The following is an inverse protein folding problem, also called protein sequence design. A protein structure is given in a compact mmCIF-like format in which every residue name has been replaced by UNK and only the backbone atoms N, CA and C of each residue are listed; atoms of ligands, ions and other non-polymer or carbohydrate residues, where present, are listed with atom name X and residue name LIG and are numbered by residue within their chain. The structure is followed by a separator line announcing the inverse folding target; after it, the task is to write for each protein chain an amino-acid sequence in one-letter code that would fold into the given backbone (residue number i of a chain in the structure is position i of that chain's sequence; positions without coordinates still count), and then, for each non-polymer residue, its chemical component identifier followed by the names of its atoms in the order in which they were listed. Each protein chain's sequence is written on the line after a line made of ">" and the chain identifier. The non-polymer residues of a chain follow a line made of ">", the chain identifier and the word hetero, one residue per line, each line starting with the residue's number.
data_IF_875035377674
#
_entry.id   IF_875035377674
#
_cell.length_a   1.000
_cell.length_b   1.000
_cell.length_c   1.000
_cell.angle_alpha   90.00
_cell.angle_beta   90.00
_cell.angle_gamma   90.00
#
_symmetry.space_group_name_H-M   'P 1'
#
loop_
_entity.id
_entity.type
_entity.pdbx_description
1 polymer ?
#
# COMPACT_ATOMS: atom_id res chain seq x y z
N UNK A 1 -31.26 -19.40 11.16
CA UNK A 1 -31.31 -19.12 9.57
C UNK A 1 -29.64 -18.92 9.91
N UNK A 2 -28.88 -19.35 9.45
CA UNK A 2 -27.15 -19.27 9.38
C UNK A 2 -27.09 -18.18 8.18
N UNK A 3 -26.83 -16.85 8.44
CA UNK A 3 -26.14 -16.01 7.65
C UNK A 3 -25.38 -16.17 6.61
N UNK A 4 -25.50 -16.84 5.74
CA UNK A 4 -25.27 -16.56 4.18
C UNK A 4 -23.59 -15.21 3.93
N UNK A 5 -22.93 -14.84 4.69
CA UNK A 5 -21.98 -14.09 4.24
C UNK A 5 -20.85 -15.56 3.80
N UNK A 6 -20.56 -15.26 2.59
CA UNK A 6 -19.34 -16.01 2.26
C UNK A 6 -19.88 -17.50 1.28
N UNK A 7 -20.50 -16.89 -0.19
CA UNK A 7 -20.41 -18.30 -1.40
C UNK A 7 -20.23 -17.74 -2.29
N UNK A 8 -20.06 -16.20 -2.66
CA UNK A 8 -19.91 -15.71 -4.12
C UNK A 8 -17.98 -16.07 -4.13
N UNK A 9 -17.49 -16.15 -5.02
CA UNK A 9 -15.95 -16.58 -5.56
C UNK A 9 -15.55 -15.18 -5.89
N UNK A 10 -14.70 -14.73 -5.47
CA UNK A 10 -13.71 -13.52 -5.56
C UNK A 10 -12.86 -13.78 -6.29
N UNK A 11 -11.76 -12.09 -6.73
CA UNK A 11 -10.50 -12.18 -7.19
C UNK A 11 -9.81 -11.59 -6.43
N UNK A 12 -8.58 -12.48 -6.38
CA UNK A 12 -7.47 -12.31 -5.52
C UNK A 12 -6.63 -12.23 -6.50
N UNK A 13 -5.26 -11.02 -5.63
CA UNK A 13 -4.47 -10.17 -6.95
C UNK A 13 -3.17 -9.84 -6.46
N UNK A 14 -1.92 -10.13 -7.13
CA UNK A 14 -0.75 -9.73 -6.62
C UNK A 14 -0.21 -11.32 -6.42
N UNK A 15 1.43 -11.14 -6.95
CA UNK A 15 1.81 -12.51 -6.85
C UNK A 15 1.77 -13.17 -5.61
N UNK A 16 2.22 -12.74 -4.12
CA UNK A 16 2.57 -13.57 -3.24
C UNK A 16 1.03 -13.81 -2.27
N UNK A 17 0.10 -13.25 -2.95
CA UNK A 17 -1.64 -13.32 -2.58
C UNK A 17 -1.89 -14.76 -3.39
N UNK A 18 -1.51 -14.68 -4.75
CA UNK A 18 -2.28 -15.59 -5.52
C UNK A 18 -1.24 -16.84 -5.76
N UNK A 19 0.28 -16.68 -5.76
CA UNK A 19 0.56 -18.07 -5.17
C UNK A 19 1.02 -18.62 -4.25
N UNK A 20 0.69 -17.93 -2.88
CA UNK A 20 0.08 -18.91 -1.53
C UNK A 20 -1.57 -19.32 -1.96
N UNK A 21 -2.41 -19.08 -2.51
CA UNK A 21 -3.71 -19.42 -2.75
C UNK A 21 -3.42 -20.79 -3.34
N UNK A 22 -2.91 -20.70 -4.75
CA UNK A 22 -2.21 -21.62 -5.36
C UNK A 22 -1.86 -23.04 -4.89
N UNK A 23 -0.54 -22.58 -3.32
CA UNK A 23 0.29 -23.64 -3.05
C UNK A 23 -1.31 -24.46 -1.95
N UNK A 24 -1.77 -23.71 -0.89
CA UNK A 24 -2.65 -23.78 0.00
C UNK A 24 -4.00 -25.01 -0.81
N UNK A 25 -3.52 -26.32 -0.02
CA UNK A 25 -4.21 -27.62 -0.76
C UNK A 25 -6.19 -27.21 -0.74
N UNK A 26 -5.84 -26.87 0.83
CA UNK A 26 -7.69 -26.13 0.95
C UNK A 26 -8.21 -25.50 0.44
N UNK A 27 -7.47 -24.28 -0.65
CA UNK A 27 -7.74 -23.42 -1.55
C UNK A 27 -8.96 -24.35 -2.17
N UNK A 28 -10.31 -23.58 -2.97
CA UNK A 28 -10.63 -23.69 -4.42
C UNK A 28 -10.73 -22.73 -5.13
N UNK A 29 -9.42 -23.24 -6.09
CA UNK A 29 -8.89 -21.93 -7.26
C UNK A 29 -10.09 -21.97 -8.46
N UNK A 30 -10.42 -21.38 -9.00
CA UNK A 30 -11.58 -21.58 -10.21
C UNK A 30 -10.55 -20.92 -11.75
N UNK A 31 -9.96 -19.96 -11.67
CA UNK A 31 -9.36 -19.47 -13.11
C UNK A 31 -8.26 -18.66 -12.62
N UNK A 32 -7.16 -18.85 -13.30
CA UNK A 32 -5.91 -17.88 -13.12
C UNK A 32 -6.15 -17.17 -14.34
N UNK A 33 -6.16 -15.97 -14.04
CA UNK A 33 -5.48 -14.94 -15.32
C UNK A 33 -3.99 -14.02 -14.93
N UNK A 34 -3.46 -14.29 -16.05
CA UNK A 34 -2.25 -14.37 -16.02
C UNK A 34 -2.08 -13.25 -17.23
N UNK A 35 -0.26 -12.25 -17.16
CA UNK A 35 -0.09 -11.67 -18.71
C UNK A 35 1.16 -12.66 -18.59
N UNK A 36 1.27 -12.42 -19.95
CA UNK A 36 2.45 -13.44 -20.83
C UNK A 36 3.53 -13.84 -20.18
N UNK A 37 3.77 -11.86 -19.96
CA UNK A 37 5.71 -11.49 -19.17
C UNK A 37 5.53 -12.29 -17.84
N UNK A 38 4.23 -12.09 -17.03
CA UNK A 38 4.10 -12.71 -15.67
C UNK A 38 4.12 -14.21 -15.66
N UNK A 39 4.29 -14.99 -17.03
CA UNK A 39 3.68 -16.19 -17.16
C UNK A 39 4.82 -16.67 -17.28
N UNK A 40 6.09 -16.05 -18.21
CA UNK A 40 7.33 -16.54 -18.64
C UNK A 40 8.03 -16.70 -17.49
N UNK A 41 8.17 -15.36 -16.55
CA UNK A 41 9.10 -15.32 -15.19
C UNK A 41 8.55 -16.50 -14.40
N UNK A 42 7.38 -16.73 -14.40
CA UNK A 42 6.86 -17.82 -13.28
C UNK A 42 6.33 -19.26 -13.53
N UNK A 43 6.83 -19.33 -14.92
CA UNK A 43 6.24 -20.10 -15.76
C UNK A 43 6.36 -22.01 -14.93
N UNK A 44 7.13 -22.16 -14.25
CA UNK A 44 7.52 -23.55 -13.77
C UNK A 44 6.99 -23.74 -12.25
N UNK A 45 6.36 -23.19 -11.53
CA UNK A 45 6.10 -22.50 -10.27
C UNK A 45 4.37 -22.91 -10.50
N UNK A 46 3.90 -21.70 -11.34
CA UNK A 46 2.72 -22.03 -11.86
C UNK A 46 2.07 -23.14 -12.58
N UNK A 47 3.15 -23.85 -13.26
CA UNK A 47 2.76 -25.31 -13.89
C UNK A 47 2.53 -26.19 -12.80
N UNK A 48 3.48 -26.33 -11.71
CA UNK A 48 3.78 -27.31 -10.55
C UNK A 48 2.19 -26.71 -9.95
N UNK A 49 1.82 -25.93 -9.39
CA UNK A 49 0.65 -25.49 -8.68
C UNK A 49 -0.50 -26.19 -9.58
N UNK A 50 -0.41 -25.37 -11.02
CA UNK A 50 -1.82 -25.40 -11.94
C UNK A 50 -2.35 -27.00 -12.21
N UNK A 51 -1.00 -27.98 -12.51
CA UNK A 51 -1.34 -29.27 -12.85
C UNK A 51 -1.63 -29.74 -11.20
N UNK A 52 -1.10 -29.86 -10.16
CA UNK A 52 -1.93 -30.28 -9.36
C UNK A 52 -3.25 -30.14 -9.17
N UNK A 53 -4.20 -29.03 -9.22
CA UNK A 53 -5.22 -28.80 -8.98
C UNK A 53 -6.33 -28.90 -10.15
N UNK A 54 -5.39 -28.65 -11.26
CA UNK A 54 -6.42 -28.69 -12.48
C UNK A 54 -6.97 -27.81 -13.10
N UNK A 55 -6.19 -26.62 -12.82
CA UNK A 55 -6.69 -24.79 -12.87
C UNK A 55 -6.82 -24.43 -14.57
N UNK A 56 -8.17 -23.46 -14.53
CA UNK A 56 -7.65 -23.11 -16.21
C UNK A 56 -6.53 -22.09 -16.11
N UNK A 57 -5.77 -21.63 -16.70
CA UNK A 57 -5.34 -20.75 -17.26
C UNK A 57 -5.26 -19.75 -18.02
N UNK A 58 -5.57 -18.86 -18.05
CA UNK A 58 -5.46 -17.64 -19.31
C UNK A 58 -5.28 -16.78 -19.36
N UNK A 59 -3.76 -16.75 -20.01
CA UNK A 59 -3.16 -15.77 -20.87
C UNK A 59 -4.20 -14.13 -20.93
N UNK A 60 -3.56 -12.83 -20.54
CA UNK A 60 -4.57 -11.69 -20.96
C UNK A 60 -3.91 -10.46 -20.90
N UNK A 61 -4.63 -9.46 -21.39
CA UNK A 61 -3.51 -8.46 -21.42
C UNK A 61 -4.17 -7.99 -19.93
N UNK A 62 -3.10 -6.51 -19.67
CA UNK A 62 -3.73 -5.74 -18.69
C UNK A 62 -4.63 -5.50 -18.51
N UNK A 63 -5.43 -4.35 -19.24
CA UNK A 63 -6.73 -4.11 -19.49
C UNK A 63 -7.58 -5.09 -19.45
N UNK A 64 -7.68 -6.16 -19.35
CA UNK A 64 -8.45 -7.06 -18.35
C UNK A 64 -8.41 -7.35 -17.15
N UNK A 65 -7.80 -7.51 -16.77
CA UNK A 65 -7.21 -7.44 -15.36
C UNK A 65 -7.50 -6.02 -14.90
N UNK A 66 -7.43 -5.06 -15.13
CA UNK A 66 -8.05 -4.00 -14.70
C UNK A 66 -9.84 -3.86 -14.99
N UNK A 67 -9.99 -4.20 -15.70
CA UNK A 67 -11.75 -4.56 -16.27
C UNK A 67 -12.00 -5.69 -14.56
N UNK A 68 -11.60 -6.92 -14.49
CA UNK A 68 -11.94 -7.69 -13.60
C UNK A 68 -11.68 -7.33 -12.00
N UNK A 69 -10.71 -6.58 -12.26
CA UNK A 69 -10.64 -6.55 -10.23
C UNK A 69 -11.11 -4.88 -10.08
N UNK A 70 -10.87 -4.43 -8.52
CA UNK A 70 -11.23 -3.46 -8.63
C UNK A 70 -10.66 -2.12 -8.74
N UNK A 71 -10.64 -0.93 -9.53
CA UNK A 71 -10.36 -0.04 -9.76
C UNK A 71 -9.00 0.63 -8.86
N UNK A 72 -8.12 0.61 -9.22
CA UNK A 72 -6.54 0.74 -8.40
C UNK A 72 -5.92 -0.49 -8.11
N UNK A 73 -6.31 -1.88 -8.31
CA UNK A 73 -5.56 -2.61 -8.13
C UNK A 73 -4.08 -2.87 -8.46
N UNK A 74 -3.37 -2.82 -7.57
CA UNK A 74 -2.05 -3.67 -8.24
C UNK A 74 -1.74 -5.26 -8.19
N UNK A 75 -1.99 -5.15 -9.51
CA UNK A 75 -2.38 -6.94 -9.73
C UNK A 75 -1.16 -7.79 -10.24
N UNK A 76 0.25 -6.94 -10.18
CA UNK A 76 0.94 -7.37 -10.90
C UNK A 76 1.00 -8.32 -11.74
N UNK A 77 0.11 -8.08 -12.45
CA UNK A 77 -0.15 -9.27 -14.18
C UNK A 77 -0.30 -10.39 -13.67
N UNK A 78 -1.17 -10.55 -12.61
CA UNK A 78 -1.86 -11.96 -11.98
C UNK A 78 -2.99 -11.28 -11.26
N UNK A 79 -4.26 -12.39 -11.62
CA UNK A 79 -5.14 -12.67 -10.80
C UNK A 79 -5.80 -13.78 -10.45
N UNK A 80 -6.76 -14.25 -9.58
CA UNK A 80 -7.21 -15.75 -9.39
C UNK A 80 -8.41 -15.78 -8.86
N UNK A 81 -8.81 -16.50 -9.75
CA UNK A 81 -10.54 -16.57 -8.97
C UNK A 81 -10.71 -18.05 -8.14
N UNK A 82 -11.09 -17.51 -6.94
CA UNK A 82 -11.32 -18.18 -5.66
C UNK A 82 -12.32 -18.44 -5.24
N UNK A 83 -12.83 -19.48 -4.39
CA UNK A 83 -13.72 -19.52 -3.76
C UNK A 83 -13.10 -19.68 -1.81
N UNK A 84 -13.55 -18.46 -1.13
CA UNK A 84 -13.51 -18.79 0.05
C UNK A 84 -13.35 -19.64 1.20
N UNK A 85 -12.17 -19.55 1.97
CA UNK A 85 -11.62 -21.05 2.28
C UNK A 85 -12.78 -21.29 3.46
N UNK A 86 -13.68 -22.49 3.21
CA UNK A 86 -14.35 -23.26 4.32
C UNK A 86 -13.19 -23.87 5.26
N UNK A 87 -12.92 -23.03 5.72
CA UNK A 87 -12.63 -24.12 7.15
C UNK A 87 -13.85 -24.70 7.45
N UNK A 88 -14.04 -26.18 7.11
CA UNK A 88 -14.79 -27.13 8.55
C UNK A 88 -13.81 -27.12 9.72
N UNK A 89 -13.06 -26.65 9.67
CA UNK A 89 -12.19 -26.37 10.75
C UNK A 89 -12.64 -25.68 12.16
N UNK A 90 -13.06 -26.23 12.87
CA UNK A 90 -13.76 -25.79 14.38
C UNK A 90 -12.85 -25.03 15.18
N UNK A 91 -12.95 -23.84 16.45
CA UNK A 91 -11.78 -23.74 17.11
C UNK A 91 -11.70 -24.63 18.37
N UNK A 92 -12.35 -25.81 18.28
CA UNK A 92 -12.35 -26.92 19.01
C UNK A 92 -11.28 -27.56 18.75
N UNK A 93 -11.68 -28.17 17.41
CA UNK A 93 -10.18 -28.71 16.29
C UNK A 93 -9.11 -28.12 16.43
N UNK A 94 -8.65 -27.02 16.49
CA UNK A 94 -7.57 -26.36 16.88
C UNK A 94 -7.01 -26.36 18.27
N UNK A 95 -7.82 -26.57 19.15
CA UNK A 95 -7.57 -26.17 20.90
C UNK A 95 -7.15 -27.73 20.81
N UNK A 96 -7.59 -28.84 20.06
CA UNK A 96 -7.73 -30.13 20.81
C UNK A 96 -6.03 -30.73 19.75
N UNK A 97 -6.08 -30.28 18.80
CA UNK A 97 -4.93 -30.89 17.88
C UNK A 97 -3.24 -29.70 17.87
N UNK A 98 -3.96 -29.08 19.02
CA UNK A 98 -2.56 -28.32 19.21
C UNK A 98 -1.53 -28.90 20.46
N UNK A 99 -0.62 -28.82 20.32
CA UNK A 99 0.86 -29.55 20.87
C UNK A 99 0.73 -28.79 22.47
N UNK A 100 2.16 -29.12 22.96
CA UNK A 100 2.28 -28.92 24.56
C UNK A 100 2.09 -27.01 24.34
N UNK A 101 2.16 -26.26 23.31
CA UNK A 101 2.37 -24.89 22.97
C UNK A 101 1.08 -24.92 22.14
N UNK A 102 0.64 -23.57 22.30
CA UNK A 102 -0.90 -23.17 20.89
C UNK A 102 -0.60 -21.62 21.47
N UNK A 103 -0.55 -20.84 20.22
CA UNK A 103 -1.27 -19.14 20.33
C UNK A 103 -2.37 -19.12 19.21
N UNK A 104 -3.77 -18.71 19.32
CA UNK A 104 -4.81 -18.27 19.15
C UNK A 104 -5.08 -16.83 19.45
N UNK A 105 -5.19 -16.53 18.31
CA UNK A 105 -5.55 -14.90 18.36
C UNK A 105 -6.85 -14.45 17.90
N UNK A 106 -7.28 -13.27 19.06
CA UNK A 106 -8.76 -13.28 18.95
C UNK A 106 -9.14 -12.14 18.41
N UNK A 107 -9.78 -11.08 17.37
CA UNK A 107 -9.90 -9.85 17.10
C UNK A 107 -11.57 -9.59 17.58
N UNK A 108 -11.84 -8.78 18.47
CA UNK A 108 -13.55 -7.92 19.06
C UNK A 108 -13.51 -7.09 18.15
N UNK A 109 -14.24 -6.82 17.10
CA UNK A 109 -14.95 -5.86 16.90
C UNK A 109 -13.84 -4.79 15.27
N UNK A 110 -12.79 -6.00 15.25
CA UNK A 110 -11.62 -5.53 14.05
C UNK A 110 -12.71 -5.29 12.96
N UNK A 111 -12.90 -4.10 12.25
CA UNK A 111 -13.72 -4.39 11.00
C UNK A 111 -12.87 -3.58 9.77
N UNK A 112 -11.92 -3.08 10.12
CA UNK A 112 -10.61 -2.48 8.58
C UNK A 112 -9.89 -4.09 8.11
N UNK A 113 -10.17 -4.28 6.84
CA UNK A 113 -9.36 -5.44 6.09
C UNK A 113 -8.12 -5.51 6.31
N UNK A 114 -7.57 -3.73 6.22
CA UNK A 114 -6.20 -3.73 6.23
C UNK A 114 -5.23 -4.00 7.29
N UNK A 115 -5.80 -3.99 8.55
CA UNK A 115 -5.64 -4.42 10.16
C UNK A 115 -5.39 -5.68 10.15
N UNK A 116 -6.96 -6.39 9.87
CA UNK A 116 -6.69 -7.98 9.65
C UNK A 116 -6.16 -8.55 8.53
N UNK A 117 -5.88 -7.84 7.61
CA UNK A 117 -4.69 -8.68 6.99
C UNK A 117 -3.39 -8.08 7.24
N UNK A 118 -3.11 -6.99 8.34
CA UNK A 118 -1.44 -6.74 8.57
C UNK A 118 -1.17 -7.67 10.32
N UNK A 119 -1.97 -8.25 10.81
CA UNK A 119 -2.40 -9.19 11.88
C UNK A 119 -2.38 -10.83 11.29
N UNK A 120 -2.92 -11.10 10.25
CA UNK A 120 -3.00 -12.39 9.87
C UNK A 120 -1.11 -12.41 9.06
N UNK A 121 -0.13 -11.32 8.97
CA UNK A 121 0.86 -11.70 8.30
C UNK A 121 1.71 -11.73 9.24
N UNK A 122 1.38 -10.91 10.09
CA UNK A 122 2.39 -11.28 11.94
C UNK A 122 2.51 -12.42 12.09
N UNK A 123 0.87 -13.25 12.28
CA UNK A 123 0.56 -14.01 12.91
C UNK A 123 1.27 -15.31 12.47
N UNK A 124 1.19 -15.38 10.78
CA UNK A 124 1.37 -16.05 10.24
C UNK A 124 3.51 -16.49 10.57
N UNK A 125 4.23 -15.17 10.64
CA UNK A 125 5.33 -15.08 11.17
C UNK A 125 6.17 -15.35 12.49
N UNK A 126 5.07 -15.89 13.25
CA UNK A 126 5.04 -16.23 14.68
C UNK A 126 4.17 -17.40 14.97
N UNK A 127 4.06 -18.19 13.81
CA UNK A 127 3.51 -19.49 13.66
C UNK A 127 1.90 -19.60 14.82
N UNK A 128 1.17 -18.38 15.18
CA UNK A 128 -0.19 -18.38 15.34
C UNK A 128 -0.71 -19.71 14.56
N UNK A 129 -2.05 -20.24 15.46
CA UNK A 129 -2.22 -21.42 14.88
C UNK A 129 -3.88 -21.23 14.47
N UNK A 130 -4.16 -20.37 15.05
CA UNK A 130 -5.59 -19.90 14.27
C UNK A 130 -5.77 -18.37 14.97
N UNK A 131 -6.64 -17.26 13.86
CA UNK A 131 -6.93 -16.09 14.00
C UNK A 131 -8.40 -16.10 14.05
N UNK A 132 -8.93 -15.69 14.77
CA UNK A 132 -10.62 -15.97 15.31
C UNK A 132 -11.08 -14.47 15.34
N UNK A 133 -12.16 -14.34 14.68
CA UNK A 133 -13.18 -12.88 14.08
C UNK A 133 -14.99 -13.88 14.80
N UNK A 134 -15.32 -12.71 14.83
CA UNK A 134 -17.00 -12.87 14.77
C UNK A 134 -17.57 -12.67 14.00
N UNK A 135 -18.58 -13.63 13.76
CA UNK A 135 -19.14 -13.37 12.33
C UNK A 135 -20.19 -12.04 11.98
N UNK A 136 -20.28 -11.33 13.25
CA UNK A 136 -21.18 -10.33 13.63
C UNK A 136 -19.91 -9.29 13.37
N UNK A 137 -20.07 -7.99 12.93
CA UNK A 137 -19.18 -6.85 12.90
C UNK A 137 -17.56 -7.03 12.84
N UNK A 138 -17.36 -8.10 11.78
CA UNK A 138 -16.26 -8.37 10.81
C UNK A 138 -16.33 -8.62 9.62
N UNK A 139 -15.81 -8.25 8.49
CA UNK A 139 -15.80 -8.88 7.30
C UNK A 139 -15.43 -9.69 7.21
N UNK A 140 -16.14 -10.43 5.98
CA UNK A 140 -16.01 -11.59 5.82
C UNK A 140 -14.43 -11.91 4.75
N UNK A 141 -14.40 -12.97 4.03
CA UNK A 141 -13.41 -13.16 3.41
C UNK A 141 -12.73 -12.25 2.32
N UNK A 142 -12.63 -11.97 1.71
CA UNK A 142 -12.32 -11.01 0.59
C UNK A 142 -10.37 -10.21 -0.01
N UNK A 143 -10.77 -9.37 -1.34
CA UNK A 143 -9.32 -9.48 -1.92
C UNK A 143 -8.55 -8.49 -1.16
N UNK A 144 -9.01 -7.78 -0.64
CA UNK A 144 -8.64 -6.68 0.22
C UNK A 144 -7.41 -7.48 1.47
N UNK A 145 -8.44 -8.16 2.28
CA UNK A 145 -7.64 -8.86 3.68
C UNK A 145 -6.62 -9.52 2.62
N UNK A 146 -6.52 -10.43 1.27
CA UNK A 146 -5.96 -10.99 1.34
C UNK A 146 -4.37 -10.69 0.84
N UNK A 147 -4.74 -8.99 -0.08
CA UNK A 147 -3.82 -8.74 -0.84
C UNK A 147 -2.60 -7.80 0.51
N UNK A 148 -3.42 -7.26 1.94
CA UNK A 148 -2.91 -6.96 2.89
C UNK A 148 -1.83 -7.86 3.46
N UNK A 149 -2.96 -8.76 3.61
CA UNK A 149 -1.71 -10.51 4.29
C UNK A 149 -0.85 -10.89 3.49
N UNK A 150 -0.55 -10.44 2.50
CA UNK A 150 0.37 -10.85 1.37
C UNK A 150 0.72 -12.31 1.65
N UNK A 151 -0.47 -12.91 1.62
CA UNK A 151 0.10 -14.63 1.21
C UNK A 151 -0.79 -15.35 2.50
N UNK A 152 -0.65 -14.74 3.52
CA UNK A 152 -0.69 -14.97 5.18
C UNK A 152 -2.09 -15.91 5.26
N UNK A 153 -3.04 -15.21 4.78
CA UNK A 153 -4.48 -15.57 4.63
C UNK A 153 -4.94 -16.67 4.17
N UNK A 154 -3.71 -17.77 3.66
CA UNK A 154 -3.86 -18.81 2.95
C UNK A 154 -2.94 -20.05 3.87
N UNK A 155 -2.06 -19.55 5.10
CA UNK A 155 -1.54 -19.95 5.96
C UNK A 155 -2.12 -20.45 7.05
N UNK A 156 -2.35 -19.02 7.34
CA UNK A 156 -3.07 -19.05 9.20
C UNK A 156 -4.70 -19.03 9.21
N UNK A 157 -5.20 -20.14 9.64
CA UNK A 157 -6.65 -20.53 9.45
C UNK A 157 -7.50 -19.53 10.12
N UNK A 158 -8.35 -18.78 9.33
CA UNK A 158 -8.96 -17.67 9.77
C UNK A 158 -10.89 -18.39 10.38
N UNK A 159 -10.74 -18.55 11.71
CA UNK A 159 -11.85 -18.98 11.96
C UNK A 159 -13.15 -18.07 12.37
N UNK A 160 -14.21 -17.75 12.02
CA UNK A 160 -15.58 -17.37 12.51
C UNK A 160 -16.34 -17.77 13.56
N UNK A 161 -16.67 -17.12 14.68
CA UNK A 161 -17.44 -17.47 15.71
C UNK A 161 -18.50 -16.63 16.00
N UNK A 162 -19.63 -17.80 16.32
CA UNK A 162 -21.17 -16.68 16.47
C UNK A 162 -20.78 -15.93 18.00
N UNK A 163 -19.84 -16.05 19.09
CA UNK A 163 -19.53 -15.80 20.43
C UNK A 163 -18.85 -15.83 20.73
N UNK A 164 -17.82 -14.81 20.78
CA UNK A 164 -15.90 -14.56 21.45
C UNK A 164 -16.22 -15.10 22.83
N UNK A 165 -17.13 -14.26 23.50
CA UNK A 165 -17.25 -14.85 25.43
C UNK A 165 -17.20 -16.28 25.05
N UNK A 166 -18.21 -17.21 24.59
CA UNK A 166 -18.91 -18.46 24.82
C UNK A 166 -17.39 -19.27 24.40
N UNK A 167 -16.54 -18.65 23.43
CA UNK A 167 -15.60 -19.26 22.58
C UNK A 167 -14.18 -19.47 23.85
N UNK A 168 -14.13 -17.99 24.27
CA UNK A 168 -12.97 -17.93 25.60
C UNK A 168 -13.16 -18.60 26.58
N UNK A 169 -14.21 -18.34 26.86
CA UNK A 169 -14.97 -19.81 27.92
C UNK A 169 -14.47 -20.82 27.82
N UNK A 170 -14.89 -21.80 27.08
CA UNK A 170 -14.70 -23.17 26.05
C UNK A 170 -13.30 -22.87 25.85
N UNK A 171 -12.00 -22.38 25.71
CA UNK A 171 -10.53 -22.46 25.66
C UNK A 171 -10.25 -22.08 26.93
N UNK A 172 -10.35 -21.60 27.76
CA UNK A 172 -10.17 -21.95 29.17
C UNK A 172 -10.40 -22.84 29.49
N UNK A 173 -11.58 -23.52 30.08
CA UNK A 173 -11.86 -25.29 30.00
C UNK A 173 -10.86 -26.48 29.40
N UNK A 174 -10.19 -25.92 28.69
CA UNK A 174 -9.35 -26.65 27.84
C UNK A 174 -7.80 -26.30 27.70
N UNK A 175 -7.84 -25.31 28.73
CA UNK A 175 -6.29 -25.02 29.48
C UNK A 175 -5.95 -23.67 29.09
N UNK A 176 -6.32 -23.03 28.20
CA UNK A 176 -6.07 -21.46 27.41
C UNK A 176 -5.98 -20.57 28.85
N UNK A 177 -4.60 -20.24 28.52
CA UNK A 177 -4.98 -18.70 29.34
C UNK A 177 -5.03 -17.27 28.51
N UNK A 178 -6.34 -16.51 29.06
CA UNK A 178 -6.41 -15.41 27.99
C UNK A 178 -5.84 -14.49 28.38
N UNK A 179 -4.72 -13.51 27.40
CA UNK A 179 -4.61 -11.83 27.91
C UNK A 179 -5.18 -11.16 26.77
N UNK A 180 -5.47 -10.15 27.38
CA UNK A 180 -6.60 -9.00 26.45
C UNK A 180 -5.48 -8.07 26.66
N UNK A 181 -5.79 -7.13 25.47
CA UNK A 181 -4.97 -5.63 25.26
C UNK A 181 -6.08 -4.67 25.31
N UNK A 182 -5.83 -3.65 25.65
CA UNK A 182 -7.38 -3.02 26.04
C UNK A 182 -6.27 -1.52 26.55
N UNK A 183 -7.12 -0.20 25.85
CA UNK A 183 -6.23 0.97 25.77
C UNK A 183 -6.72 1.04 27.64
N UNK A 184 -7.89 0.45 28.34
CA UNK A 184 -8.54 1.12 29.48
C UNK A 184 -7.63 -0.15 30.39
N UNK A 185 -6.55 -0.29 30.37
CA UNK A 185 -6.38 -1.65 31.55
C UNK A 185 -5.67 -0.70 32.65
N UNK A 186 -5.23 -1.49 33.73
CA UNK A 186 -4.49 -0.80 34.72
C UNK A 186 -3.03 -1.86 34.85
N UNK A 187 -2.89 -2.93 34.38
CA UNK A 187 -1.25 -3.80 34.48
C UNK A 187 -0.94 -3.66 32.80
N UNK A 188 0.31 -3.14 33.61
CA UNK A 188 1.48 -3.34 32.04
C UNK A 188 2.05 -4.44 31.49
N UNK A 189 1.91 -4.78 29.89
CA UNK A 189 2.54 -6.10 29.44
C UNK A 189 4.05 -6.40 30.37
N UNK A 190 4.52 -5.07 30.02
CA UNK A 190 5.99 -5.51 31.05
C UNK A 190 6.30 -6.07 32.69
N UNK A 191 5.34 -6.17 33.07
CA UNK A 191 5.30 -7.37 34.04
C UNK A 191 5.15 -8.46 34.06
N UNK A 192 5.01 -8.97 33.05
CA UNK A 192 4.54 -10.33 32.88
C UNK A 192 6.38 -11.10 32.48
N UNK A 193 6.32 -11.89 33.34
CA UNK A 193 7.86 -12.73 33.69
C UNK A 193 7.74 -13.82 32.45
N UNK A 194 6.66 -14.57 32.06
CA UNK A 194 6.69 -15.48 31.08
C UNK A 194 5.05 -15.30 31.05
N UNK A 195 4.50 -15.81 29.45
CA UNK A 195 3.12 -16.36 29.06
C UNK A 195 3.28 -17.74 29.05
N UNK A 196 2.15 -18.39 29.28
CA UNK A 196 1.92 -19.60 29.10
C UNK A 196 1.69 -20.49 27.98
N UNK A 197 1.69 -21.70 27.78
CA UNK A 197 2.06 -22.32 26.92
C UNK A 197 0.85 -22.27 25.82
N UNK A 198 -0.04 -22.74 26.37
CA UNK A 198 -1.57 -22.21 25.74
C UNK A 198 -2.18 -20.91 25.74
N UNK A 199 -1.98 -20.44 24.97
CA UNK A 199 -2.58 -18.74 25.38
C UNK A 199 -3.29 -18.42 23.80
N UNK A 200 -4.34 -17.46 24.70
CA UNK A 200 -5.15 -16.67 23.21
C UNK A 200 -4.98 -14.80 23.88
N UNK A 201 -4.05 -14.80 22.38
CA UNK A 201 -4.32 -12.71 22.84
C UNK A 201 -5.45 -12.21 22.11
N UNK A 202 -5.88 -11.54 22.77
CA UNK A 202 -7.43 -10.71 22.45
C UNK A 202 -6.96 -9.18 22.38
N UNK A 203 -7.22 -8.56 20.92
CA UNK A 203 -6.77 -7.24 20.64
C UNK A 203 -8.52 -6.88 20.68
N UNK A 204 -8.97 -5.90 20.88
CA UNK A 204 -10.08 -5.22 20.98
C UNK A 204 -9.88 -4.42 19.61
N UNK A 205 -11.23 -3.35 19.11
CA UNK A 205 -11.17 -1.74 18.21
C UNK A 205 -10.09 -0.74 18.86
N UNK A 206 -9.59 -0.66 17.69
CA UNK A 206 -8.72 0.86 18.55
C UNK A 206 -9.74 1.69 19.26
N UNK A 207 -11.05 2.15 18.55
CA UNK A 207 -11.76 3.07 19.53
C UNK A 207 -13.04 2.45 20.61
N UNK A 208 -13.08 1.51 20.89
CA UNK A 208 -14.07 0.71 21.60
C UNK A 208 -13.20 -0.26 22.36
N UNK A 209 -12.11 -0.35 22.55
CA UNK A 209 -11.67 -1.62 22.95
C UNK A 209 -11.77 -3.07 23.59
N UNK A 210 -11.40 -4.13 24.25
CA UNK A 210 -12.69 -4.89 24.27
C UNK A 210 -13.77 -4.83 25.20
N UNK A 211 -14.64 -5.47 24.90
CA UNK A 211 -15.77 -5.80 25.54
C UNK A 211 -14.90 -6.44 26.54
N UNK A 212 -15.45 -5.55 27.96
CA UNK A 212 -14.96 -6.03 29.45
C UNK A 212 -15.51 -7.24 30.06
N UNK A 213 -15.29 -8.49 30.27
CA UNK A 213 -15.73 -9.54 30.69
C UNK A 213 -14.86 -10.12 31.74
N UNK A 214 -14.75 -9.95 32.91
CA UNK A 214 -13.52 -10.63 34.07
C UNK A 214 -14.51 -11.91 34.17
N UNK A 215 -13.93 -13.18 34.35
CA UNK A 215 -13.33 -14.47 34.78
C UNK A 215 -11.97 -15.07 35.28
N UNK A 216 -11.61 -15.86 36.02
CA UNK A 216 -10.74 -16.90 36.27
C UNK A 216 -9.59 -16.83 35.19
N UNK A 217 -8.78 -16.81 35.28
CA UNK A 217 -7.46 -16.73 33.96
C UNK A 217 -8.05 -15.77 32.72
N UNK A 218 -7.97 -14.57 33.72
CA UNK A 218 -7.90 -13.60 32.27
C UNK A 218 -6.88 -12.76 33.00
N UNK A 219 -6.18 -11.73 32.06
CA UNK A 219 -5.51 -10.97 32.16
C UNK A 219 -5.41 -9.45 31.32
N UNK A 220 -5.76 -8.35 31.72
CA UNK A 220 -6.01 -6.90 30.55
C UNK A 220 -4.56 -6.39 30.45
N UNK A 221 -4.35 -5.91 29.70
CA UNK A 221 -2.81 -4.94 29.62
C UNK A 221 -2.97 -3.98 28.67
N UNK A 222 -2.48 -2.61 29.31
CA UNK A 222 -2.70 -1.33 29.17
C UNK A 222 -1.16 -1.34 27.84
N UNK A 223 -1.38 -0.69 26.92
CA UNK A 223 -0.10 -0.41 25.64
C UNK A 223 0.58 0.50 25.76
N UNK A 224 0.62 1.26 26.76
CA UNK A 224 1.74 2.87 26.76
C UNK A 224 2.70 2.64 26.05
N UNK A 225 3.41 1.41 26.10
CA UNK A 225 4.97 1.09 25.45
C UNK A 225 4.90 0.76 23.92
N UNK A 226 3.62 0.27 23.67
CA UNK A 226 3.82 -0.11 22.01
C UNK A 226 2.93 1.28 21.41
N UNK A 227 2.17 2.14 22.12
CA UNK A 227 1.66 3.47 21.66
C UNK A 227 3.07 4.56 21.61
N UNK A 228 3.81 4.48 22.84
CA UNK A 228 4.87 5.45 22.53
C UNK A 228 6.24 4.90 21.41
N UNK A 229 6.41 3.30 21.17
CA UNK A 229 7.45 3.60 20.57
C UNK A 229 6.67 3.35 19.21
N UNK A 230 5.50 3.11 18.44
CA UNK A 230 4.94 3.39 17.24
C UNK A 230 4.94 4.84 16.86
N UNK A 231 4.97 5.62 18.14
CA UNK A 231 4.94 7.39 17.96
C UNK A 231 6.51 7.62 17.61
N UNK A 232 7.29 6.85 18.19
CA UNK A 232 9.15 7.18 18.44
C UNK A 232 9.66 6.25 16.80
N UNK A 233 9.28 5.11 16.61
CA UNK A 233 9.19 4.70 15.22
C UNK A 233 9.09 6.01 14.16
N UNK A 234 7.63 5.92 14.42
CA UNK A 234 7.47 7.15 13.52
C UNK A 234 7.87 8.21 12.83
N UNK A 235 8.60 9.06 14.27
CA UNK A 235 9.25 10.32 14.49
C UNK A 235 10.64 9.68 13.63
N UNK A 236 10.99 8.33 14.43
CA UNK A 236 12.54 7.96 13.86
C UNK A 236 12.35 7.58 12.37
N UNK A 237 11.62 7.50 11.77
CA UNK A 237 11.70 6.79 10.50
C UNK A 237 11.67 8.15 9.55
N UNK A 238 11.31 9.33 9.84
CA UNK A 238 11.79 10.39 8.79
C UNK A 238 13.61 10.62 8.65
N UNK A 239 14.30 10.40 10.15
CA UNK A 239 15.75 10.40 9.88
C UNK A 239 16.37 9.02 9.65
N UNK A 240 15.85 7.95 9.89
CA UNK A 240 16.25 6.60 9.46
C UNK A 240 16.06 6.35 7.79
N UNK A 241 15.15 6.97 7.32
CA UNK A 241 15.06 7.16 5.77
C UNK A 241 15.73 7.94 5.02
N UNK A 242 16.07 9.32 5.88
CA UNK A 242 17.08 10.47 5.36
C UNK A 242 18.61 9.40 5.33
N UNK A 243 18.64 8.80 6.22
CA UNK A 243 20.03 8.04 6.03
C UNK A 243 20.01 7.03 5.14
N UNK A 244 19.15 6.33 4.87
CA UNK A 244 18.72 5.51 3.85
C UNK A 244 18.75 6.14 2.29
N UNK A 245 18.07 7.33 2.29
CA UNK A 245 18.50 7.78 1.18
C UNK A 245 19.99 8.42 1.13
N UNK A 246 20.31 8.84 2.08
CA UNK A 246 21.71 9.36 1.84
C UNK A 246 22.54 8.26 1.44
N UNK A 247 22.46 7.12 2.41
CA UNK A 247 23.52 5.89 1.98
C UNK A 247 23.14 5.01 0.78
N UNK A 248 22.16 4.96 0.11
CA UNK A 248 21.97 4.30 -1.00
C UNK A 248 21.57 4.71 -2.11
N UNK A 249 21.10 6.24 -2.26
CA UNK A 249 20.80 6.93 -3.21
C UNK A 249 19.59 7.10 -3.73
N UNK A 250 18.64 6.22 -3.23
CA UNK A 250 17.27 5.79 -3.50
C UNK A 250 16.19 7.25 -3.06
N UNK A 251 15.36 7.55 -4.65
CA UNK A 251 15.14 8.49 -4.99
C UNK A 251 15.77 9.68 -5.91
N UNK A 252 16.79 9.86 -6.04
CA UNK A 252 17.91 10.72 -6.85
C UNK A 252 18.15 11.56 -5.72
N UNK A 253 18.35 11.46 -4.47
CA UNK A 253 18.96 11.60 -3.25
C UNK A 253 20.51 11.66 -3.01
N UNK A 254 21.35 12.32 -3.62
CA UNK A 254 22.99 12.33 -3.85
C UNK A 254 23.67 11.98 -2.46
N UNK A 255 24.19 10.67 -2.71
CA UNK A 255 25.41 10.08 -1.70
C UNK A 255 26.35 11.41 -1.87
N UNK A 256 26.80 11.94 -0.98
CA UNK A 256 27.97 12.51 -1.03
C UNK A 256 29.31 11.62 -1.38
N UNK A 257 29.03 11.46 -2.38
CA UNK A 257 30.43 11.31 -3.18
C UNK A 257 31.41 12.23 -3.34
N UNK A 258 32.67 12.04 -2.02
CA UNK A 258 34.06 13.17 -2.10
C UNK A 258 34.65 11.81 -3.63
N UNK A 259 34.57 13.12 -4.50
CA UNK A 259 35.09 12.89 -5.90
C UNK A 259 34.14 11.63 -6.67
N UNK A 260 32.81 11.26 -7.06
CA UNK A 260 32.91 11.35 -8.72
C UNK A 260 32.38 11.93 -9.32
N UNK A 261 33.53 12.60 -10.49
CA UNK A 261 33.42 12.84 -11.92
C UNK A 261 32.08 12.31 -12.21
N UNK A 262 30.79 12.61 -12.44
CA UNK A 262 29.65 12.84 -13.05
C UNK A 262 30.05 13.62 -14.21
N UNK A 263 30.61 13.07 -15.28
CA UNK A 263 30.63 13.75 -16.47
C UNK A 263 29.62 14.63 -17.07
N UNK A 264 29.23 15.53 -16.72
CA UNK A 264 28.46 16.71 -17.56
C UNK A 264 29.14 16.44 -18.53
N UNK A 265 28.34 15.84 -19.23
CA UNK A 265 27.93 15.56 -21.13
C UNK A 265 27.85 17.19 -21.61
N UNK A 266 28.60 17.76 -22.46
CA UNK A 266 28.35 19.13 -23.04
C UNK A 266 27.53 19.13 -23.83
N UNK A 267 26.66 18.00 -24.00
CA UNK A 267 25.18 18.29 -24.80
C UNK A 267 23.77 18.76 -24.47
N UNK A 268 23.68 19.40 -24.79
CA UNK A 268 22.67 20.62 -24.13
C UNK A 268 20.86 20.43 -24.90
N UNK A 269 20.00 20.01 -24.12
CA UNK A 269 18.55 20.35 -24.79
C UNK A 269 18.10 21.24 -24.33
N UNK A 270 17.76 21.88 -25.40
CA UNK A 270 16.85 22.84 -25.22
C UNK A 270 14.99 23.09 -24.87
N UNK A 271 14.83 23.64 -23.43
CA UNK A 271 13.85 23.35 -22.89
C UNK A 271 12.76 25.10 -23.24
N UNK A 272 11.84 25.14 -24.04
CA UNK A 272 10.89 25.55 -24.39
C UNK A 272 9.46 25.69 -22.88
N UNK A 273 9.17 26.96 -22.52
CA UNK A 273 8.37 27.27 -21.48
C UNK A 273 6.93 27.79 -21.97
N UNK A 274 5.98 27.15 -21.94
CA UNK A 274 4.44 27.42 -22.86
C UNK A 274 3.67 27.76 -21.18
N UNK A 275 2.82 29.10 -21.23
CA UNK A 275 2.23 29.37 -20.17
C UNK A 275 0.90 29.89 -20.71
N UNK A 276 -0.01 29.40 -20.26
CA UNK A 276 -1.65 28.83 -20.91
C UNK A 276 -2.84 29.40 -19.96
N UNK A 277 -3.47 30.03 -19.73
CA UNK A 277 -4.86 30.09 -18.69
C UNK A 277 -6.04 29.82 -19.77
N UNK A 278 -6.97 29.13 -19.16
CA UNK A 278 -8.21 28.87 -19.55
C UNK A 278 -8.91 29.91 -19.30
N UNK A 279 -9.96 30.05 -20.11
CA UNK A 279 -10.52 31.77 -20.25
C UNK A 279 -11.64 32.13 -18.95
N UNK A 280 -11.52 31.24 -18.13
CA UNK A 280 -12.54 32.07 -16.75
C UNK A 280 -11.73 32.06 -15.59
N UNK A 281 -10.57 32.13 -15.58
CA UNK A 281 -9.58 32.09 -14.73
C UNK A 281 -8.84 33.53 -15.11
N UNK A 282 -9.34 34.49 -13.99
CA UNK A 282 -8.63 36.56 -14.43
C UNK A 282 -7.81 36.44 -13.93
N UNK A 283 -6.42 35.85 -14.30
CA UNK A 283 -5.02 35.51 -14.00
C UNK A 283 -4.35 36.37 -15.15
N UNK A 284 -3.20 36.47 -15.08
CA UNK A 284 -1.73 36.72 -16.49
C UNK A 284 -1.04 35.77 -15.72
N UNK A 285 -0.69 34.88 -16.58
CA UNK A 285 0.05 33.71 -16.69
C UNK A 285 1.15 33.70 -17.26
N UNK A 286 2.64 34.38 -17.22
CA UNK A 286 3.76 33.57 -18.35
C UNK A 286 4.94 32.96 -17.82
N UNK A 287 5.93 32.59 -18.58
CA UNK A 287 7.58 32.20 -17.86
C UNK A 287 7.86 33.85 -18.11
N UNK A 288 9.03 33.26 -17.23
CA UNK A 288 10.23 33.94 -17.19
C UNK A 288 11.16 34.37 -18.36
N UNK A 289 11.08 33.43 -18.80
CA UNK A 289 11.79 32.67 -20.21
C UNK A 289 11.04 32.39 -20.96
N UNK A 290 11.34 32.65 -22.66
CA UNK A 290 11.01 31.61 -23.31
C UNK A 290 11.74 30.19 -23.36
N UNK A 291 12.79 29.75 -23.41
CA UNK A 291 13.65 28.68 -23.23
C UNK A 291 14.72 28.80 -22.47
N UNK A 292 14.76 27.38 -21.67
CA UNK A 292 16.40 27.21 -20.85
C UNK A 292 17.35 26.22 -21.76
N UNK A 293 18.48 26.64 -22.56
CA UNK A 293 19.48 25.29 -22.65
C UNK A 293 19.89 24.79 -21.50
N UNK A 294 19.76 23.27 -21.20
CA UNK A 294 19.94 22.43 -19.95
C UNK A 294 21.16 21.41 -20.55
N UNK A 295 21.97 21.36 -19.55
CA UNK A 295 23.07 19.89 -19.45
C UNK A 295 21.87 18.45 -18.91
N UNK A 296 22.47 17.66 -20.03
CA UNK A 296 21.61 16.40 -19.19
C UNK A 296 22.18 15.90 -18.01
N UNK A 297 21.19 15.45 -17.02
CA UNK A 297 21.59 15.03 -15.66
C UNK A 297 21.72 16.43 -14.81
N UNK A 298 21.69 17.64 -15.16
CA UNK A 298 21.97 18.74 -14.52
C UNK A 298 20.84 19.22 -14.04
N UNK A 299 20.37 19.76 -12.55
CA UNK A 299 19.24 20.54 -12.00
C UNK A 299 19.23 21.72 -13.01
N UNK A 300 18.12 22.22 -13.36
CA UNK A 300 17.52 23.09 -13.63
C UNK A 300 16.44 24.00 -13.02
N UNK A 301 16.21 25.62 -13.15
CA UNK A 301 15.06 26.09 -12.42
C UNK A 301 14.75 27.37 -13.42
N UNK A 302 13.08 27.00 -13.68
CA UNK A 302 12.43 27.96 -14.47
C UNK A 302 11.25 28.50 -13.42
N UNK A 303 11.05 29.86 -13.85
CA UNK A 303 10.59 31.05 -12.85
C UNK A 303 9.73 31.20 -14.02
N UNK A 304 7.63 30.93 -13.50
CA UNK A 304 6.62 31.89 -14.22
C UNK A 304 6.07 32.77 -12.81
N UNK A 305 5.47 33.09 -13.42
CA UNK A 305 4.66 34.47 -13.01
C UNK A 305 2.99 34.78 -12.84
N UNK A 306 2.45 34.06 -11.85
CA UNK A 306 0.85 34.34 -11.82
C UNK A 306 0.87 35.93 -10.99
N UNK A 307 -0.37 36.01 -11.78
CA UNK A 307 -0.86 37.55 -11.10
C UNK A 307 -1.87 37.50 -11.83
N UNK A 308 -2.99 37.99 -10.08
CA UNK A 308 -4.61 37.90 -10.08
C UNK A 308 -5.00 39.32 -10.36
N UNK A 309 -6.11 39.27 -11.65
CA UNK A 309 -6.41 40.74 -12.59
C UNK A 309 -7.55 41.07 -11.75
N UNK A 310 -8.34 40.53 -11.57
CA UNK A 310 -10.01 40.82 -10.02
C UNK A 310 -9.33 41.61 -9.08
N UNK A 311 -10.51 41.79 -8.80
CA UNK A 311 -10.56 42.44 -7.26
C UNK A 311 -10.90 41.60 -6.05
N UNK A 312 -11.12 40.81 -6.32
CA UNK A 312 -11.06 39.38 -5.19
C UNK A 312 -10.39 37.82 -5.37
N UNK A 313 -10.34 37.41 -3.98
CA UNK A 313 -9.61 36.41 -3.92
C UNK A 313 -10.04 35.39 -4.80
N UNK A 314 -8.98 34.52 -5.81
CA UNK A 314 -9.45 33.44 -6.90
C UNK A 314 -8.57 32.08 -6.49
N UNK A 315 -8.77 31.02 -7.00
CA UNK A 315 -8.35 29.91 -6.98
C UNK A 315 -8.11 29.71 -8.32
N UNK A 316 -6.56 28.71 -8.43
CA UNK A 316 -6.15 28.26 -9.27
C UNK A 316 -5.57 27.05 -9.47
N UNK A 317 -5.77 26.16 -10.31
CA UNK A 317 -5.03 24.84 -10.32
C UNK A 317 -4.26 24.67 -11.63
N UNK A 318 -2.75 24.35 -11.49
CA UNK A 318 -2.31 23.89 -12.90
C UNK A 318 -2.23 22.44 -13.91
N UNK A 319 -2.41 22.28 -14.24
CA UNK A 319 -1.53 21.18 -14.86
C UNK A 319 -0.25 21.00 -16.42
N UNK A 320 0.13 20.34 -16.62
CA UNK A 320 1.04 19.65 -17.22
C UNK A 320 1.46 19.04 -18.53
N UNK A 321 1.83 19.17 -19.44
CA UNK A 321 2.37 18.66 -20.36
C UNK A 321 3.90 18.63 -21.38
N UNK A 322 4.75 17.45 -21.54
CA UNK A 322 6.15 17.65 -22.27
C UNK A 322 5.81 17.22 -23.55
N UNK A 323 5.97 17.95 -24.25
CA UNK A 323 6.04 17.53 -25.55
C UNK A 323 7.42 18.12 -26.51
N UNK A 324 8.01 16.95 -27.59
CA UNK A 324 7.11 15.59 -28.09
C UNK A 324 7.03 14.54 -26.78
N UNK A 325 6.04 13.59 -26.76
CA UNK A 325 5.47 12.91 -25.55
C UNK A 325 6.70 11.78 -25.39
N UNK A 326 7.24 10.86 -26.53
CA UNK A 326 8.95 10.51 -25.84
C UNK A 326 9.90 10.74 -25.40
N UNK A 327 9.87 12.12 -25.44
CA UNK A 327 10.67 13.30 -24.14
C UNK A 327 10.32 12.47 -22.67
N UNK A 328 8.68 13.06 -22.41
CA UNK A 328 7.57 12.92 -21.17
C UNK A 328 8.75 12.06 -20.01
N UNK A 329 8.85 10.60 -20.86
CA UNK A 329 9.86 9.59 -19.88
C UNK A 329 11.09 10.13 -19.33
N UNK A 330 11.59 10.77 -19.60
CA UNK A 330 12.97 11.05 -19.40
C UNK A 330 13.36 12.43 -18.73
N UNK A 331 11.99 13.06 -19.17
CA UNK A 331 11.80 14.77 -18.17
C UNK A 331 11.29 14.65 -16.57
N UNK A 332 12.33 14.75 -15.35
CA UNK A 332 11.94 14.54 -14.47
C UNK A 332 11.98 16.10 -13.83
N UNK A 333 10.83 15.83 -13.20
CA UNK A 333 10.40 17.32 -12.38
C UNK A 333 10.16 17.11 -10.61
N UNK A 334 11.34 17.59 -10.43
CA UNK A 334 11.69 17.69 -9.24
C UNK A 334 10.92 18.48 -7.79
N UNK A 335 10.48 19.57 -8.18
CA UNK A 335 9.24 20.32 -7.63
C UNK A 335 8.44 21.36 -8.36
N UNK A 336 7.23 21.39 -8.08
CA UNK A 336 6.38 22.69 -8.63
C UNK A 336 5.10 22.83 -7.89
N UNK A 337 4.21 24.14 -8.53
CA UNK A 337 2.97 24.66 -7.83
C UNK A 337 2.18 23.71 -8.79
N UNK A 338 2.29 22.70 -9.01
CA UNK A 338 1.34 22.10 -10.03
C UNK A 338 0.41 21.02 -8.95
N UNK A 339 -0.79 20.84 -9.35
CA UNK A 339 -1.54 19.77 -8.71
C UNK A 339 -2.01 20.24 -7.06
N UNK A 340 -1.37 21.66 -6.74
CA UNK A 340 -1.59 21.92 -5.18
C UNK A 340 -2.85 23.49 -6.27
N UNK A 341 -3.98 23.47 -5.05
CA UNK A 341 -4.52 24.69 -4.96
C UNK A 341 -3.74 25.89 -4.65
N UNK A 342 -3.61 27.19 -5.76
CA UNK A 342 -2.71 28.04 -5.45
C UNK A 342 -4.10 29.05 -5.39
N UNK A 343 -3.92 29.83 -3.92
CA UNK A 343 -4.76 30.90 -3.47
C UNK A 343 -4.20 32.31 -4.14
N UNK A 344 -4.76 33.37 -5.20
CA UNK A 344 -4.15 34.46 -5.30
C UNK A 344 -5.10 35.66 -4.59
N UNK A 345 -4.77 36.67 -3.47
CA UNK A 345 -5.21 37.93 -3.47
C UNK A 345 -5.56 38.85 -4.67
N UNK A 346 -6.51 39.92 -4.65
CA UNK A 346 -6.44 40.78 -5.20
C UNK A 346 -5.08 41.09 -6.13
N UNK A 347 -5.03 41.58 -6.85
CA UNK A 347 -3.75 42.11 -7.26
C UNK A 347 -2.44 41.43 -7.22
N UNK A 348 -2.20 40.85 -6.18
CA UNK A 348 -1.23 39.71 -6.23
C UNK A 348 -0.87 39.69 -7.29
N UNK A 349 0.88 39.71 -7.24
CA UNK A 349 1.71 38.70 -8.19
C UNK A 349 2.08 37.30 -7.58
N UNK A 350 2.53 36.36 -8.20
CA UNK A 350 3.43 35.38 -7.38
C UNK A 350 4.30 34.71 -8.17
N UNK A 351 5.65 34.42 -7.35
CA UNK A 351 6.70 33.86 -7.99
C UNK A 351 6.32 32.25 -7.95
N UNK A 352 6.50 31.60 -8.96
CA UNK A 352 6.27 30.26 -9.59
C UNK A 352 7.19 29.04 -9.66
N UNK A 353 8.44 29.20 -8.78
CA UNK A 353 9.34 28.05 -9.49
C UNK A 353 8.63 26.92 -9.82
N UNK A 354 9.89 26.42 -10.99
CA UNK A 354 9.83 24.95 -11.53
C UNK A 354 11.52 24.34 -11.62
N UNK A 355 11.42 23.17 -10.57
CA UNK A 355 12.77 22.68 -10.37
C UNK A 355 13.01 21.53 -11.39
N UNK A 356 13.82 21.07 -12.54
CA UNK A 356 13.88 19.68 -13.69
C UNK A 356 15.16 19.58 -13.66
N UNK A 357 15.05 18.15 -13.95
CA UNK A 357 16.32 17.75 -14.79
C UNK A 357 15.88 16.63 -16.06
N UNK A 358 16.70 16.34 -17.26
CA UNK A 358 16.40 15.50 -17.99
C UNK A 358 17.63 14.72 -17.52
N UNK A 359 16.87 13.15 -17.60
CA UNK A 359 17.44 11.81 -17.15
C UNK A 359 18.40 11.39 -18.24
N UNK A 360 19.81 10.94 -18.33
CA UNK A 360 20.64 10.82 -19.07
C UNK A 360 20.55 9.55 -20.09
N UNK A 361 19.20 8.64 -19.59
CA UNK A 361 19.10 7.27 -19.99
C UNK A 361 17.90 8.07 -21.35
N UNK A 362 18.07 9.13 -21.58
CA UNK A 362 17.63 9.80 -23.16
C UNK A 362 18.60 9.44 -24.20
N UNK A 363 19.65 9.67 -23.59
CA UNK A 363 20.72 9.19 -24.65
C UNK A 363 21.01 8.06 -25.14
N UNK A 364 20.63 7.15 -24.40
CA UNK A 364 20.40 5.59 -24.48
C UNK A 364 19.52 5.02 -25.67
N UNK A 365 18.29 5.85 -25.50
CA UNK A 365 17.29 5.06 -26.46
C UNK A 365 17.50 5.82 -27.70
N UNK A 366 17.37 4.84 -28.69
CA UNK A 366 17.44 4.72 -30.28
C UNK A 366 16.23 6.15 -30.77
N UNK A 367 15.40 6.26 -29.85
CA UNK A 367 13.71 7.06 -29.87
C UNK A 367 13.83 8.50 -30.12
N UNK A 368 15.17 9.08 -28.76
CA UNK A 368 15.02 10.08 -28.32
C UNK A 368 16.80 10.73 -29.32
N UNK A 369 17.30 9.80 -29.77
CA UNK A 369 18.51 10.47 -30.38
C UNK A 369 18.55 11.74 -30.71
N UNK A 370 17.29 11.92 -32.14
CA UNK A 370 17.55 13.35 -32.82
C UNK A 370 16.65 14.84 -31.68
N UNK A 371 17.13 14.28 -30.42
CA UNK A 371 15.95 15.27 -29.36
C UNK A 371 16.44 16.37 -28.98
N UNK A 372 16.80 17.83 -29.84
CA UNK A 372 17.44 18.70 -29.68
C UNK A 372 16.22 20.01 -28.59
N UNK A 373 15.59 19.72 -28.51
CA UNK A 373 14.07 20.16 -27.97
C UNK A 373 13.25 19.87 -27.18
N UNK A 374 12.55 20.42 -26.29
CA UNK A 374 11.60 19.76 -25.28
C UNK A 374 10.74 21.28 -25.00
N UNK A 375 9.06 20.85 -24.87
CA UNK A 375 8.34 22.23 -24.89
C UNK A 375 7.69 21.41 -23.53
N UNK A 376 8.12 22.38 -22.04
CA UNK A 376 7.31 22.19 -21.11
C UNK A 376 5.89 22.85 -21.02
N UNK A 377 4.62 22.65 -21.12
CA UNK A 377 3.76 23.50 -20.98
C UNK A 377 2.63 23.60 -19.94
N UNK A 378 2.24 24.77 -19.47
CA UNK A 378 1.86 24.47 -18.09
C UNK A 378 0.34 25.46 -18.83
N UNK A 379 -1.19 24.81 -18.49
CA UNK A 379 -2.31 25.51 -18.24
C UNK A 379 -2.96 25.47 -17.23
N UNK A 380 -3.10 27.06 -16.65
CA UNK A 380 -3.93 27.01 -15.28
C UNK A 380 -5.72 27.03 -15.60
N UNK A 381 -6.05 26.52 -14.60
CA UNK A 381 -7.67 26.19 -15.01
C UNK A 381 -8.10 26.98 -13.41
N UNK A 382 -9.40 27.33 -13.44
CA UNK A 382 -10.24 27.92 -12.26
C UNK A 382 -10.98 27.29 -11.53
N UNK A 383 -10.34 27.00 -10.06
CA UNK A 383 -10.79 25.66 -9.38
C UNK A 383 -13.00 26.51 -8.68
N UNK A 384 -13.35 25.72 -8.70
CA UNK A 384 -14.66 26.64 -7.88
C UNK A 384 -15.15 26.75 -6.91
#
# INVERSE_FOLDING_TARGET
>A
MKSSKTNENFWLYGKHTCMSALKNKNRRCIELLVTENFYREHEKEIRQCVNSKGIKVRLVENKILNDVLSKGANHQGIALNVAPILYNLSIEEVAESSNDSSTIVILDQVTDTHNIGSILRTSACFNVNALVLPHNHSPGENASIAKAASGALDIVPLIYVTNIVKTMQYLKKVGYWCYGFDCNAKENIDEIKSFEKKRVIIFGSEEKGMRRKGSKNSIVFFLVSLVVSMICLTYASVPLYSIFCKATGYGGTTRKVTNATISATDQKIRVHFNADIMSDLPWEFKSETNYVDVNIGEQSLAFYYAKNLSYQPSFGMAVYNVTPFKAGKYFNKVACFCFEEQMLLPKQKAAMPVSFYIDPEIMLDSNTKDLSEITLSYTFFKLK
#
